data_IF_194728301247
#
_entry.id   IF_194728301247
#
_cell.length_a   1.000
_cell.length_b   1.000
_cell.length_c   1.000
_cell.angle_alpha   90.00
_cell.angle_beta   90.00
_cell.angle_gamma   90.00
#
_symmetry.space_group_name_H-M   'P 1'
#
loop_
_entity.id
_entity.type
_entity.pdbx_description
1 polymer ?
#
# COMPACT_ATOMS: atom_id res chain seq x y z
N UNK A 1 -21.96 -6.68 -2.29
CA UNK A 1 -20.47 -7.41 -2.28
C UNK A 1 -19.82 -6.93 -2.60
N UNK A 2 -19.26 -6.04 -2.12
CA UNK A 2 -18.67 -6.25 -1.20
C UNK A 2 -18.94 -4.46 -0.52
N UNK A 3 -19.15 -4.40 0.67
CA UNK A 3 -19.65 -3.28 1.13
C UNK A 3 -19.26 -3.98 2.84
N UNK A 4 -18.43 -2.81 3.67
CA UNK A 4 -17.65 -2.72 4.97
C UNK A 4 -16.74 -3.06 5.59
N UNK A 5 -15.62 -1.99 5.26
CA UNK A 5 -14.45 -2.01 5.74
C UNK A 5 -14.80 -0.90 6.97
N UNK A 6 -15.75 -1.12 7.55
CA UNK A 6 -15.78 -1.06 9.36
C UNK A 6 -14.52 -0.66 9.75
N UNK A 7 -13.76 0.56 9.73
CA UNK A 7 -12.81 0.76 10.66
C UNK A 7 -12.83 0.23 12.20
N UNK A 8 -12.60 -0.98 12.17
CA UNK A 8 -12.16 -1.66 13.22
C UNK A 8 -10.90 -1.01 14.00
N UNK A 9 -11.48 -0.44 15.09
CA UNK A 9 -10.31 0.15 16.30
C UNK A 9 -9.16 -1.09 15.84
N UNK A 10 -7.73 -1.27 15.16
CA UNK A 10 -7.04 -2.47 14.80
C UNK A 10 -5.91 -2.23 16.12
N UNK A 11 -5.87 -3.52 16.91
CA UNK A 11 -5.07 -4.01 18.23
C UNK A 11 -3.51 -4.26 17.71
N UNK A 12 -3.41 -3.66 16.62
CA UNK A 12 -2.38 -4.71 15.37
C UNK A 12 -1.56 -3.43 14.64
N UNK A 13 -0.30 -4.93 14.62
CA UNK A 13 0.43 -4.79 13.45
C UNK A 13 0.40 -5.73 12.56
N UNK A 14 -1.20 -5.93 12.29
CA UNK A 14 -1.61 -6.39 10.55
C UNK A 14 -1.29 -5.57 9.35
N UNK A 15 -0.74 -6.25 8.18
CA UNK A 15 -0.76 -5.66 7.29
C UNK A 15 -1.26 -5.91 6.03
N UNK A 16 -2.78 -5.12 5.94
CA UNK A 16 -4.22 -5.40 5.43
C UNK A 16 -4.35 -5.20 3.99
N UNK A 17 -4.63 -5.45 2.88
CA UNK A 17 -5.16 -5.10 1.61
C UNK A 17 -5.10 -4.23 1.32
N UNK A 18 -4.84 -3.22 1.04
CA UNK A 18 -5.16 -1.92 0.15
C UNK A 18 -6.70 -2.15 -0.99
N UNK A 19 -7.37 -1.49 -0.61
CA UNK A 19 -8.55 -1.44 -1.80
C UNK A 19 -8.01 -0.65 -3.26
N UNK A 20 -8.38 -0.77 -4.62
CA UNK A 20 -8.17 0.02 -5.62
C UNK A 20 -7.87 1.48 -5.70
N UNK A 21 -6.34 2.02 -5.74
CA UNK A 21 -6.30 3.26 -5.89
C UNK A 21 -4.70 3.33 -6.54
N UNK A 22 -4.78 4.60 -6.50
CA UNK A 22 -3.25 5.12 -7.76
C UNK A 22 -2.21 5.55 -7.02
N UNK A 23 -0.83 5.38 -7.24
CA UNK A 23 0.40 5.82 -6.69
C UNK A 23 1.14 7.21 -7.36
N UNK A 24 1.05 8.10 -6.73
CA UNK A 24 1.28 8.82 -7.44
C UNK A 24 2.74 9.59 -6.64
N UNK A 25 3.61 9.78 -6.92
CA UNK A 25 4.97 9.98 -6.49
C UNK A 25 6.24 11.17 -7.05
N UNK A 26 5.84 12.34 -6.43
CA UNK A 26 6.22 13.27 -7.13
C UNK A 26 8.26 13.26 -6.46
N UNK A 27 8.79 13.64 -7.53
CA UNK A 27 10.37 13.21 -7.02
C UNK A 27 10.59 11.95 -7.23
N UNK A 28 9.93 11.15 -7.74
CA UNK A 28 10.47 9.39 -7.95
C UNK A 28 11.82 9.03 -8.25
N UNK A 29 12.64 9.99 -8.56
CA UNK A 29 13.91 9.86 -9.00
C UNK A 29 15.06 10.37 -7.55
N UNK A 30 13.71 10.74 -6.67
CA UNK A 30 14.34 11.44 -5.40
C UNK A 30 15.31 10.25 -4.40
N UNK A 31 16.28 10.26 -3.56
CA UNK A 31 17.09 9.49 -2.28
C UNK A 31 15.89 8.65 -1.78
N UNK A 32 14.69 9.43 -1.15
CA UNK A 32 13.38 8.78 -0.57
C UNK A 32 12.80 8.23 -1.10
N UNK A 33 12.74 8.16 -2.28
CA UNK A 33 11.88 7.22 -3.05
C UNK A 33 12.79 6.32 -3.38
N UNK A 34 13.87 6.07 -4.02
CA UNK A 34 14.58 5.00 -3.60
C UNK A 34 15.03 3.98 -3.17
N UNK A 35 15.36 4.76 -1.99
CA UNK A 35 15.72 4.09 -0.18
C UNK A 35 14.33 3.87 0.48
N UNK A 36 13.46 3.98 0.15
CA UNK A 36 12.44 3.94 1.14
C UNK A 36 11.35 3.59 0.71
N UNK A 37 10.36 4.70 -0.44
CA UNK A 37 8.88 4.84 -1.07
C UNK A 37 9.03 3.40 -1.33
N UNK A 38 9.39 3.32 -2.59
CA UNK A 38 9.80 2.17 -4.02
C UNK A 38 10.44 1.07 -2.89
N UNK A 39 11.14 -0.04 -2.29
CA UNK A 39 11.39 -0.85 -1.48
C UNK A 39 9.59 -0.93 -0.53
N UNK A 40 9.45 0.06 0.05
CA UNK A 40 7.93 -0.57 1.12
C UNK A 40 6.72 -0.82 0.15
N UNK A 41 6.60 -0.10 -0.98
CA UNK A 41 5.47 -0.93 -2.21
C UNK A 41 5.93 -2.02 -2.45
N UNK A 42 7.05 -2.48 -3.10
CA UNK A 42 7.65 -3.85 -3.05
C UNK A 42 7.21 -4.86 -1.93
N UNK A 43 7.60 -4.29 -0.72
CA UNK A 43 7.34 -5.32 0.40
C UNK A 43 5.77 -5.40 0.58
N UNK A 44 4.76 -4.31 0.24
CA UNK A 44 3.66 -4.46 0.39
C UNK A 44 3.12 -5.80 -0.81
N UNK A 45 3.84 -5.72 -1.81
CA UNK A 45 3.81 -6.44 -2.96
C UNK A 45 4.21 -8.09 -2.96
N UNK A 46 4.73 -8.23 -2.00
CA UNK A 46 5.64 -9.56 -2.09
C UNK A 46 4.99 -10.17 -0.72
N UNK A 47 4.39 -9.08 -0.07
CA UNK A 47 3.44 -9.62 1.37
C UNK A 47 1.48 -9.95 0.53
N UNK A 48 1.46 -9.83 -0.68
CA UNK A 48 0.12 -10.02 -1.21
C UNK A 48 -0.73 -8.70 -0.93
N UNK A 49 0.17 -7.77 -0.21
CA UNK A 49 -0.93 -6.78 0.44
C UNK A 49 -1.20 -5.61 -0.61
N UNK A 50 -0.69 -5.49 -1.68
CA UNK A 50 -0.55 -4.46 -2.68
C UNK A 50 -2.10 -4.66 -3.56
N UNK A 51 -2.68 -3.47 -3.71
CA UNK A 51 -3.71 -3.44 -4.61
C UNK A 51 -3.49 -4.17 -5.82
N UNK A 52 -4.91 -5.29 -6.59
CA UNK A 52 -4.98 -6.09 -7.17
C UNK A 52 -4.85 -5.45 -8.49
N UNK A 53 -5.82 -4.68 -8.43
CA UNK A 53 -6.13 -3.17 -9.31
C UNK A 53 -5.57 -1.82 -8.83
N UNK A 54 -4.14 -1.70 -9.72
CA UNK A 54 -3.34 -0.29 -9.56
C UNK A 54 -3.14 0.17 -10.90
N UNK A 55 -3.74 1.80 -10.79
CA UNK A 55 -3.33 2.99 -12.31
C UNK A 55 -2.06 3.02 -11.70
#
# INVERSE_FOLDING_TARGET
MDTEDHIKAHSSCEIIRGGPCGYVIFGASGDLAYRKLLPALYFLFEKNAFPKVFL
#
